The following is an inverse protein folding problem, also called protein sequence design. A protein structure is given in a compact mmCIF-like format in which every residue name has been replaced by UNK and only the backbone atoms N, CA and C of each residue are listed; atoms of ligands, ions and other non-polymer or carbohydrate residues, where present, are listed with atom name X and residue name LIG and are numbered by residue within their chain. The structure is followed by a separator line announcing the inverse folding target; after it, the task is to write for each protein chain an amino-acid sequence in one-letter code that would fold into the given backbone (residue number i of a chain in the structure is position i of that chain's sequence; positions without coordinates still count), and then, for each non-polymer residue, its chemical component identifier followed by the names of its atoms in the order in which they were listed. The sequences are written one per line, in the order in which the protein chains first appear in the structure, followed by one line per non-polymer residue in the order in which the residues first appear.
data_IF_630006048173
#
_entry.id   IF_630006048173
#
_cell.length_a   1.000
_cell.length_b   1.000
_cell.length_c   1.000
_cell.angle_alpha   90.00
_cell.angle_beta   90.00
_cell.angle_gamma   90.00
#
_symmetry.space_group_name_H-M   'P 1'
#
loop_
_entity.id
_entity.type
_entity.pdbx_description
1 polymer ?
#
# COMPACT_ATOMS: atom_id res chain seq x y z
N UNK A 1 39.26 17.49 10.59
CA UNK A 1 39.25 18.37 11.64
C UNK A 1 37.60 18.76 11.87
N UNK A 2 37.60 18.66 13.29
CA UNK A 2 36.55 19.07 13.96
C UNK A 2 35.75 20.57 14.98
N UNK A 3 34.84 20.82 14.49
CA UNK A 3 34.84 21.77 15.41
C UNK A 3 34.54 21.97 16.50
N UNK A 4 34.99 22.04 17.85
CA UNK A 4 34.71 21.91 19.36
C UNK A 4 33.63 23.61 19.45
N UNK A 5 32.68 22.98 20.23
CA UNK A 5 31.07 24.14 20.59
C UNK A 5 30.70 23.24 21.61
N UNK A 6 30.40 24.35 22.38
CA UNK A 6 29.58 23.81 23.41
C UNK A 6 28.30 23.74 23.07
N UNK A 7 27.42 22.70 23.61
CA UNK A 7 26.17 21.68 23.54
C UNK A 7 25.18 22.88 23.07
N UNK A 8 24.88 23.87 23.82
CA UNK A 8 23.74 24.83 23.89
C UNK A 8 23.59 25.73 22.34
N UNK A 9 25.17 25.86 21.63
CA UNK A 9 25.59 26.31 20.79
C UNK A 9 25.41 25.49 19.31
N UNK A 10 25.48 24.56 19.60
CA UNK A 10 25.98 22.69 18.39
C UNK A 10 24.91 23.30 17.51
N UNK A 11 23.85 22.74 17.72
CA UNK A 11 22.74 22.83 16.59
C UNK A 11 22.57 23.87 15.31
N UNK A 12 22.40 25.23 16.27
CA UNK A 12 22.36 26.78 15.43
C UNK A 12 23.94 26.77 14.92
N UNK A 13 24.72 26.34 15.11
CA UNK A 13 26.06 26.57 14.26
C UNK A 13 26.64 25.25 13.45
N UNK A 14 25.34 23.45 13.56
CA UNK A 14 25.36 22.50 12.75
C UNK A 14 24.52 23.25 11.07
N UNK A 15 23.76 23.95 11.71
CA UNK A 15 22.43 24.68 10.56
C UNK A 15 23.32 25.64 9.30
N UNK A 16 24.22 26.43 10.15
CA UNK A 16 24.66 27.14 9.50
C UNK A 16 26.25 26.42 8.92
N UNK A 17 26.29 25.27 9.33
CA UNK A 17 27.89 24.63 8.68
C UNK A 17 27.06 24.50 7.39
N UNK A 18 26.00 23.70 7.51
CA UNK A 18 25.62 23.18 6.52
C UNK A 18 24.75 24.29 5.61
N UNK A 19 23.85 24.94 6.10
CA UNK A 19 24.43 25.83 4.39
C UNK A 19 24.84 26.74 3.92
N UNK A 20 26.23 26.74 4.79
CA UNK A 20 27.84 27.56 4.30
C UNK A 20 28.39 26.48 3.59
N UNK A 21 28.49 25.27 3.56
CA UNK A 21 28.83 23.92 2.47
C UNK A 21 29.67 23.61 3.33
N UNK A 22 29.65 23.91 4.64
CA UNK A 22 31.69 23.16 5.57
C UNK A 22 31.37 22.21 6.36
N UNK A 23 30.25 21.83 6.29
CA UNK A 23 29.62 20.97 7.34
C UNK A 23 30.39 19.23 6.57
N UNK A 24 30.84 18.34 6.92
CA UNK A 24 31.14 17.23 6.60
C UNK A 24 30.13 16.11 6.84
N UNK A 25 29.23 16.20 6.44
CA UNK A 25 28.16 14.98 6.36
C UNK A 25 28.60 13.87 6.39
N UNK A 26 29.86 13.51 6.04
CA UNK A 26 30.36 11.72 5.75
C UNK A 26 31.04 11.66 7.00
N UNK A 27 30.62 11.84 8.09
CA UNK A 27 31.16 12.39 9.64
C UNK A 27 30.78 11.83 10.50
N UNK A 28 30.56 11.50 11.87
CA UNK A 28 29.71 11.43 12.75
C UNK A 28 30.36 12.53 13.24
N UNK A 29 29.11 13.44 14.44
CA UNK A 29 29.77 14.45 14.93
C UNK A 29 29.64 13.39 16.87
N UNK A 30 30.49 14.09 17.53
CA UNK A 30 31.58 13.14 18.43
C UNK A 30 30.87 13.67 19.85
N UNK A 31 30.74 13.36 20.53
CA UNK A 31 30.59 14.18 22.06
C UNK A 31 32.07 14.26 22.84
N UNK A 32 31.67 15.13 23.33
CA UNK A 32 33.39 15.62 23.89
C UNK A 32 32.84 16.81 25.53
N UNK A 33 32.54 15.62 26.37
CA UNK A 33 31.79 16.36 27.76
C UNK A 33 30.43 17.70 27.43
N UNK A 34 30.72 18.18 27.75
CA UNK A 34 30.07 19.56 27.37
C UNK A 34 29.70 20.28 26.15
N UNK A 35 30.73 19.52 25.65
CA UNK A 35 31.00 20.01 23.78
C UNK A 35 30.59 18.97 23.41
N UNK A 36 30.36 19.43 21.90
CA UNK A 36 30.51 18.37 20.53
C UNK A 36 31.38 18.68 19.63
N UNK A 37 31.92 17.74 19.09
CA UNK A 37 32.64 17.90 17.74
C UNK A 37 32.23 17.74 16.82
N UNK A 38 32.09 18.83 15.75
CA UNK A 38 31.43 19.19 14.61
C UNK A 38 32.26 18.85 13.26
N UNK A 39 32.21 17.82 12.68
CA UNK A 39 33.34 17.68 11.39
C UNK A 39 32.84 18.55 10.18
N UNK A 40 34.20 19.11 10.10
CA UNK A 40 34.04 20.30 9.12
C UNK A 40 35.22 19.84 7.74
N UNK A 41 35.09 20.53 6.48
CA UNK A 41 35.69 20.24 5.11
C UNK A 41 36.49 21.42 5.42
N UNK A 42 36.55 22.45 5.65
CA UNK A 42 37.56 23.45 6.05
C UNK A 42 37.55 24.35 7.01
N UNK A 43 38.58 24.72 7.53
CA UNK A 43 39.34 25.65 8.41
C UNK A 43 37.92 27.42 8.55
N UNK A 44 37.46 27.55 9.97
CA UNK A 44 36.73 28.69 10.30
C UNK A 44 37.12 29.17 11.34
N UNK A 45 37.24 30.56 11.62
CA UNK A 45 36.74 31.24 12.61
C UNK A 45 35.11 31.07 13.37
N UNK A 46 35.11 30.92 14.21
CA UNK A 46 33.43 31.55 15.03
C UNK A 46 33.57 31.38 16.59
N UNK A 47 33.05 32.21 16.78
CA UNK A 47 33.26 33.13 18.47
C UNK A 47 33.06 31.71 19.58
N UNK A 48 33.68 30.99 20.30
CA UNK A 48 33.60 30.12 21.33
C UNK A 48 33.89 28.94 20.43
N UNK A 49 34.60 28.95 19.69
CA UNK A 49 34.32 27.59 19.14
C UNK A 49 36.38 26.93 19.18
N UNK A 50 36.74 25.62 19.11
CA UNK A 50 38.19 25.48 18.65
C UNK A 50 38.05 24.22 17.86
N UNK A 51 39.48 24.80 16.69
CA UNK A 51 39.66 23.42 15.97
C UNK A 51 40.06 22.32 16.65
N UNK A 52 39.90 21.07 16.28
CA UNK A 52 40.72 20.07 16.83
C UNK A 52 40.52 18.97 15.59
N UNK A 53 42.10 18.92 15.74
CA UNK A 53 42.45 17.32 15.26
C UNK A 53 42.18 15.94 15.21
N UNK A 54 41.17 15.75 15.33
CA UNK A 54 40.82 13.64 15.76
C UNK A 54 40.54 13.56 15.01
N UNK A 55 41.12 11.99 14.39
CA UNK A 55 40.29 11.17 13.80
C UNK A 55 38.68 10.99 13.97
N UNK A 56 38.24 11.46 12.56
CA UNK A 56 36.68 11.42 12.42
C UNK A 56 36.28 10.06 12.17
N UNK A 57 35.15 9.97 12.85
CA UNK A 57 34.47 8.26 12.65
C UNK A 57 33.81 8.51 11.24
N UNK A 58 33.82 7.74 10.49
CA UNK A 58 32.57 7.50 9.46
C UNK A 58 31.58 7.41 9.36
N UNK A 59 30.57 8.45 9.39
CA UNK A 59 29.19 7.65 9.24
C UNK A 59 28.97 6.78 8.10
N UNK A 60 28.24 5.93 8.27
CA UNK A 60 28.19 4.68 7.47
C UNK A 60 26.77 5.25 7.18
N UNK A 61 27.52 5.68 5.58
CA UNK A 61 26.42 5.85 4.37
C UNK A 61 25.58 5.11 4.39
N UNK A 62 24.64 4.88 4.47
CA UNK A 62 23.76 3.58 3.96
C UNK A 62 23.02 4.11 2.46
N UNK A 63 23.42 3.15 1.61
CA UNK A 63 22.56 3.32 0.35
C UNK A 63 21.05 4.32 0.43
N UNK A 64 20.78 5.24 -0.36
CA UNK A 64 19.30 6.11 -0.38
C UNK A 64 18.72 5.24 -1.18
N UNK A 65 19.10 4.26 -2.25
CA UNK A 65 18.57 3.55 -3.08
C UNK A 65 18.91 2.22 -2.93
N UNK A 66 17.85 1.36 -3.63
CA UNK A 66 18.06 0.00 -4.36
C UNK A 66 19.24 -0.02 -4.89
N UNK A 67 19.37 0.87 -5.91
CA UNK A 67 20.64 0.61 -6.86
C UNK A 67 22.16 1.42 -6.41
N UNK A 68 21.90 1.65 -5.73
CA UNK A 68 23.46 2.33 -4.61
C UNK A 68 23.71 1.17 -3.97
N UNK A 69 22.88 0.27 -3.36
CA UNK A 69 23.18 -0.91 -2.20
C UNK A 69 23.51 -2.35 -3.11
N UNK A 70 23.40 -1.97 -4.58
CA UNK A 70 23.59 -2.99 -5.44
C UNK A 70 24.91 -2.93 -6.36
N UNK A 71 25.09 -1.27 -6.41
CA UNK A 71 26.18 -1.05 -7.33
C UNK A 71 27.86 -1.41 -7.01
N UNK A 72 27.99 -2.19 -6.18
CA UNK A 72 29.24 -3.10 -5.98
C UNK A 72 29.31 -4.10 -6.81
N UNK A 73 27.87 -5.19 -6.61
CA UNK A 73 27.73 -6.85 -6.78
C UNK A 73 27.08 -6.63 -8.18
N UNK A 74 26.61 -5.59 -9.21
CA UNK A 74 25.55 -5.75 -10.69
C UNK A 74 26.64 -4.68 -11.60
N UNK A 75 26.26 -5.21 -12.42
CA UNK A 75 26.95 -4.26 -13.17
C UNK A 75 26.28 -3.46 -14.03
N UNK A 76 26.77 -2.08 -14.99
CA UNK A 76 26.24 -1.17 -15.04
C UNK A 76 24.68 -1.37 -16.10
N UNK A 77 25.01 -2.87 -16.97
CA UNK A 77 23.72 -2.89 -17.31
C UNK A 77 22.76 -3.83 -16.31
N UNK A 78 23.07 -4.57 -15.25
CA UNK A 78 22.35 -5.20 -14.55
C UNK A 78 21.93 -4.25 -13.71
N UNK A 79 22.20 -3.39 -13.35
CA UNK A 79 21.83 -1.77 -12.72
C UNK A 79 20.04 -1.60 -13.10
N UNK A 80 20.61 -1.24 -14.67
CA UNK A 80 19.75 -0.76 -15.84
C UNK A 80 18.38 -1.29 -15.23
N UNK A 81 18.38 -2.51 -15.50
CA UNK A 81 17.53 -3.90 -15.02
C UNK A 81 16.57 -3.75 -13.16
N UNK A 82 17.56 -3.79 -12.53
CA UNK A 82 17.09 -3.41 -11.42
C UNK A 82 15.46 -3.08 -11.08
N UNK A 83 14.13 -3.32 -10.56
CA UNK A 83 13.29 -2.96 -10.05
C UNK A 83 13.15 -2.14 -9.47
N UNK A 84 12.11 -1.15 -9.63
CA UNK A 84 12.56 0.50 -9.68
C UNK A 84 11.58 0.80 -8.43
N UNK A 85 10.46 0.00 -8.24
CA UNK A 85 9.09 -0.27 -7.62
C UNK A 85 8.90 -1.77 -7.41
N UNK A 86 8.50 -1.86 -6.03
CA UNK A 86 8.16 -2.97 -5.02
C UNK A 86 6.65 -2.61 -4.29
N UNK A 87 5.86 -3.51 -3.53
CA UNK A 87 4.71 -3.49 -3.16
C UNK A 87 5.51 -3.78 -1.91
N UNK A 88 4.96 -3.13 -0.57
CA UNK A 88 5.25 -3.55 0.71
C UNK A 88 3.78 -3.61 1.71
N UNK A 89 3.99 -4.88 2.33
CA UNK A 89 2.66 -5.01 2.86
C UNK A 89 2.87 -5.38 4.00
N UNK A 90 2.75 -5.02 5.11
CA UNK A 90 3.08 -5.21 6.22
C UNK A 90 4.81 -5.06 6.22
N UNK A 91 5.62 -5.71 6.85
CA UNK A 91 6.98 -5.97 7.01
C UNK A 91 7.71 -7.20 5.41
N UNK A 92 6.61 -7.30 4.65
CA UNK A 92 7.08 -8.34 3.62
C UNK A 92 7.20 -7.17 2.30
N UNK A 93 8.34 -7.40 1.40
CA UNK A 93 8.59 -6.22 0.19
C UNK A 93 8.41 -7.97 -0.76
N UNK A 94 7.54 -7.51 -1.93
CA UNK A 94 7.03 -8.26 -3.19
C UNK A 94 7.74 -7.49 -4.20
N UNK A 95 8.37 -8.08 -4.82
CA UNK A 95 9.00 -7.64 -6.35
C UNK A 95 9.21 -8.69 -7.42
N UNK A 96 9.16 -8.21 -8.92
CA UNK A 96 9.34 -8.74 -9.61
C UNK A 96 10.74 -8.87 -10.18
N UNK A 97 11.58 -10.02 -10.41
CA UNK A 97 13.25 -9.90 -10.90
C UNK A 97 12.79 -10.38 -12.24
N UNK A 98 13.58 -9.15 -13.09
CA UNK A 98 13.83 -9.69 -14.21
C UNK A 98 14.68 -11.16 -14.65
N UNK A 99 14.34 -11.97 -15.82
CA UNK A 99 14.82 -13.12 -15.69
C UNK A 99 16.62 -13.12 -15.98
N UNK A 100 16.54 -11.65 -16.35
CA UNK A 100 18.30 -11.17 -16.94
C UNK A 100 18.91 -11.21 -15.31
N UNK A 101 17.88 -11.29 -14.38
CA UNK A 101 18.62 -10.99 -12.35
C UNK A 101 17.92 -11.75 -12.22
N UNK A 102 17.95 -13.35 -12.14
CA UNK A 102 17.49 -14.22 -11.73
C UNK A 102 18.87 -14.94 -10.55
N UNK A 103 19.68 -15.04 -11.36
CA UNK A 103 21.08 -15.30 -10.46
C UNK A 103 21.62 -14.26 -9.48
N UNK A 104 21.25 -13.47 -9.37
CA UNK A 104 21.05 -12.03 -8.04
C UNK A 104 20.24 -12.24 -7.56
N UNK A 105 18.82 -12.72 -7.46
CA UNK A 105 17.64 -12.50 -6.72
C UNK A 105 18.16 -12.28 -5.33
N UNK A 106 18.62 -13.22 -4.55
CA UNK A 106 19.10 -13.32 -3.07
C UNK A 106 20.13 -11.73 -2.33
N UNK A 107 20.85 -11.31 -3.91
CA UNK A 107 21.84 -10.25 -3.45
C UNK A 107 21.20 -8.81 -3.89
N UNK A 108 19.32 -8.90 -4.16
CA UNK A 108 18.44 -7.74 -4.09
C UNK A 108 17.81 -8.17 -3.20
N UNK A 109 17.67 -9.07 -2.58
CA UNK A 109 16.98 -9.68 -1.20
C UNK A 109 17.72 -8.71 -0.04
N UNK A 110 18.63 -9.34 0.09
CA UNK A 110 19.52 -9.10 1.12
C UNK A 110 19.82 -7.33 0.63
N UNK A 111 20.10 -7.12 0.02
CA UNK A 111 20.13 -5.43 -0.60
C UNK A 111 19.02 -4.70 0.10
N UNK A 112 17.26 -5.21 -0.29
CA UNK A 112 16.52 -4.83 0.42
C UNK A 112 16.87 -4.93 1.90
N UNK A 113 16.69 -5.94 2.51
CA UNK A 113 16.46 -6.16 4.04
C UNK A 113 17.61 -4.94 4.57
N UNK A 114 18.90 -4.73 3.56
CA UNK A 114 19.60 -3.74 4.85
C UNK A 114 19.45 -2.39 4.24
N UNK A 115 18.10 -1.81 3.25
CA UNK A 115 17.85 -0.99 3.24
C UNK A 115 17.31 -0.51 3.90
N UNK A 116 16.06 -0.94 3.79
CA UNK A 116 14.85 -0.59 4.69
C UNK A 116 14.65 -1.94 5.60
N UNK A 117 15.15 -1.11 6.62
CA UNK A 117 14.94 -1.54 8.20
C UNK A 117 13.13 -2.46 8.88
N UNK A 118 12.12 -1.69 8.49
CA UNK A 118 10.74 -2.02 8.39
C UNK A 118 10.37 -3.39 7.63
N UNK A 119 11.35 -3.67 6.76
CA UNK A 119 11.43 -5.28 6.37
C UNK A 119 11.80 -6.54 6.52
N UNK A 120 11.53 -7.24 7.20
CA UNK A 120 11.58 -8.43 7.28
C UNK A 120 11.99 -9.57 6.60
N UNK A 121 10.89 -9.73 5.49
CA UNK A 121 11.02 -10.69 4.05
C UNK A 121 10.98 -10.26 2.82
N UNK A 122 12.06 -11.01 2.03
CA UNK A 122 11.82 -10.07 0.54
C UNK A 122 10.81 -11.19 -0.22
N UNK A 123 10.31 -11.25 -0.75
CA UNK A 123 9.82 -11.95 -1.60
C UNK A 123 9.59 -12.01 -3.10
N UNK A 124 9.61 -12.84 -3.87
CA UNK A 124 9.98 -12.33 -6.17
C UNK A 124 8.71 -13.19 -5.98
N UNK A 125 7.98 -12.47 -7.19
CA UNK A 125 6.55 -12.70 -7.65
C UNK A 125 7.38 -13.71 -8.91
N UNK A 126 6.64 -15.51 -8.99
CA UNK A 126 6.94 -16.41 -9.44
C UNK A 126 6.22 -16.29 -10.63
N UNK A 127 5.09 -16.40 -10.89
CA UNK A 127 4.09 -16.72 -11.80
C UNK A 127 3.11 -15.17 -11.70
N UNK A 128 2.41 -15.45 -13.34
CA UNK A 128 1.55 -13.93 -13.10
C UNK A 128 0.48 -14.09 -12.08
N UNK A 129 -0.66 -13.51 -11.79
CA UNK A 129 -1.63 -13.30 -11.29
C UNK A 129 -2.66 -14.56 -11.78
N UNK A 130 -3.25 -15.47 -11.17
CA UNK A 130 -4.05 -16.55 -11.05
C UNK A 130 -5.54 -15.54 -11.56
N UNK A 131 -6.21 -16.64 -11.45
CA UNK A 131 -7.68 -16.40 -12.07
C UNK A 131 -8.74 -16.47 -11.33
N UNK A 132 -9.04 -17.24 -10.14
CA UNK A 132 -9.82 -17.47 -9.32
C UNK A 132 -10.19 -16.55 -8.30
N UNK A 133 -8.81 -16.79 -7.40
CA UNK A 133 -8.50 -16.22 -6.11
C UNK A 133 -7.59 -14.86 -6.21
N UNK A 134 -7.48 -14.51 -7.55
CA UNK A 134 -6.17 -13.48 -7.77
C UNK A 134 -4.73 -13.55 -6.96
N UNK A 135 -4.70 -14.71 -6.69
CA UNK A 135 -3.42 -15.07 -5.67
C UNK A 135 -1.83 -15.79 -6.75
N UNK A 136 -0.74 -15.31 -6.19
CA UNK A 136 0.24 -15.82 -7.40
C UNK A 136 1.39 -16.41 -6.17
N UNK A 137 2.04 -17.60 -6.78
CA UNK A 137 3.56 -18.09 -6.15
C UNK A 137 4.65 -16.92 -5.89
N UNK A 138 4.95 -17.23 -4.80
CA UNK A 138 5.67 -16.55 -4.04
C UNK A 138 6.92 -17.10 -3.98
N UNK A 139 8.09 -16.45 -3.91
CA UNK A 139 9.53 -17.15 -4.08
C UNK A 139 10.14 -16.27 -2.72
N UNK A 140 10.39 -16.85 -2.03
CA UNK A 140 11.07 -16.06 -0.83
C UNK A 140 12.70 -15.93 -1.05
N UNK A 141 13.32 -14.64 -1.27
CA UNK A 141 14.70 -14.67 -1.62
C UNK A 141 15.78 -14.20 -0.85
N UNK A 142 14.90 -13.54 0.06
CA UNK A 142 15.72 -13.12 1.41
C UNK A 142 14.64 -12.89 3.09
N UNK A 143 15.54 -12.91 4.22
CA UNK A 143 14.71 -12.23 4.75
C UNK A 143 13.89 -14.18 5.99
N UNK A 144 13.16 -13.11 7.11
CA UNK A 144 12.60 -14.31 7.06
C UNK A 144 11.67 -15.62 6.67
N UNK A 145 11.58 -17.23 6.35
CA UNK A 145 10.83 -17.65 5.37
C UNK A 145 9.06 -17.47 6.01
N UNK A 146 8.35 -16.47 5.71
CA UNK A 146 7.38 -16.34 6.39
C UNK A 146 6.67 -15.55 4.75
N UNK A 147 5.16 -16.15 5.32
CA UNK A 147 4.39 -15.14 4.04
C UNK A 147 3.14 -14.21 4.67
N UNK A 148 2.85 -14.37 6.23
CA UNK A 148 1.94 -14.12 6.75
C UNK A 148 3.09 -12.65 7.42
N UNK A 149 1.65 -11.77 7.70
CA UNK A 149 2.29 -10.68 7.84
C UNK A 149 0.91 -9.47 8.42
N UNK A 150 1.15 -8.60 9.08
CA UNK A 150 0.38 -7.52 9.44
C UNK A 150 0.76 -6.16 8.70
N UNK A 151 -0.59 -5.80 7.89
CA UNK A 151 -0.05 -4.51 7.15
C UNK A 151 -1.12 -3.17 7.84
N UNK A 152 -0.46 -2.45 8.59
CA UNK A 152 -1.38 -1.05 8.90
C UNK A 152 -1.81 0.28 7.77
N UNK A 153 -2.91 0.40 7.99
CA UNK A 153 -3.37 1.59 6.65
C UNK A 153 -4.48 2.10 7.64
N UNK A 154 -4.58 3.44 7.74
CA UNK A 154 -5.43 4.07 7.99
C UNK A 154 -5.85 3.77 9.71
N UNK A 155 -5.64 3.33 10.73
CA UNK A 155 -5.75 3.19 11.95
C UNK A 155 -6.48 1.32 11.97
N UNK A 156 -6.46 1.02 10.90
CA UNK A 156 -6.57 -0.63 10.86
C UNK A 156 -5.24 -1.33 11.14
N UNK A 157 -5.37 -2.82 10.87
CA UNK A 157 -4.48 -3.89 11.57
C UNK A 157 -4.84 -4.65 10.48
N UNK A 158 -4.44 -5.13 9.18
CA UNK A 158 -4.88 -6.03 8.53
C UNK A 158 -3.70 -7.03 8.49
N UNK A 159 -4.40 -8.36 9.14
CA UNK A 159 -3.31 -9.44 9.16
C UNK A 159 -3.55 -10.48 7.80
N UNK A 160 -3.05 -10.93 7.29
CA UNK A 160 -2.88 -11.60 5.97
C UNK A 160 -1.57 -12.58 5.44
N UNK A 161 -1.97 -13.64 4.85
CA UNK A 161 -0.35 -14.47 4.21
C UNK A 161 -1.17 -13.62 2.45
N UNK A 162 0.55 -13.32 1.81
CA UNK A 162 0.56 -12.62 0.80
C UNK A 162 0.26 -12.93 -0.26
N UNK A 163 0.49 -14.67 -0.07
CA UNK A 163 0.52 -15.63 -1.18
C UNK A 163 -1.06 -16.17 -1.25
N UNK A 164 -1.77 -16.52 -0.20
CA UNK A 164 -2.66 -17.32 -0.01
C UNK A 164 -3.84 -16.09 -0.13
N UNK A 165 -4.04 -14.78 0.02
CA UNK A 165 -4.82 -13.70 -0.10
C UNK A 165 -4.79 -12.54 -1.09
N UNK A 166 -4.95 -12.01 -2.10
CA UNK A 166 -4.84 -10.44 -2.85
C UNK A 166 -5.29 -9.74 -1.52
N UNK A 167 -4.14 -8.72 -1.72
CA UNK A 167 -4.31 -7.74 -1.24
C UNK A 167 -3.33 -6.45 -1.95
N UNK A 168 -3.99 -5.16 -1.86
CA UNK A 168 -3.12 -4.26 -2.49
C UNK A 168 -2.57 -3.01 -1.74
N UNK A 169 -1.52 -2.68 -1.06
CA UNK A 169 -1.68 -1.13 -0.50
C UNK A 169 -2.18 -0.26 -1.08
N UNK A 170 -1.63 -0.23 -2.33
CA UNK A 170 -1.90 0.68 -3.27
C UNK A 170 -3.38 1.19 -3.10
N UNK A 171 -4.49 0.98 -3.21
CA UNK A 171 -5.78 1.36 -2.31
C UNK A 171 -6.04 2.07 -1.20
N UNK A 172 -5.07 2.30 -0.47
CA UNK A 172 -5.52 2.53 0.78
C UNK A 172 -6.49 4.52 1.04
N UNK A 173 -5.74 4.89 -0.36
CA UNK A 173 -6.43 6.26 -0.25
C UNK A 173 -7.65 6.38 -0.85
N UNK A 174 -8.23 4.78 -1.73
CA UNK A 174 -9.46 4.72 -2.35
C UNK A 174 -10.54 3.96 -1.18
N UNK A 175 -9.76 3.41 -0.38
CA UNK A 175 -10.90 2.70 0.83
C UNK A 175 -11.02 3.91 1.74
N UNK A 176 -9.96 5.29 2.29
CA UNK A 176 -10.48 5.96 2.82
C UNK A 176 -11.80 6.89 2.52
N UNK A 177 -11.37 7.34 0.76
CA UNK A 177 -12.62 7.66 0.26
C UNK A 177 -13.62 6.95 0.54
N UNK A 178 -13.83 6.06 0.23
CA UNK A 178 -15.22 5.61 0.05
C UNK A 178 -16.04 5.40 1.61
N UNK A 179 -15.25 4.95 2.80
CA UNK A 179 -15.19 4.84 4.33
C UNK A 179 -15.90 6.57 4.64
N UNK A 180 -15.14 7.28 4.20
CA UNK A 180 -15.74 8.71 4.45
C UNK A 180 -17.20 8.73 3.81
N UNK A 181 -17.61 8.44 2.48
CA UNK A 181 -18.66 8.72 2.38
C UNK A 181 -19.74 7.63 3.11
N UNK A 182 -19.57 6.66 3.29
CA UNK A 182 -20.32 5.84 4.00
C UNK A 182 -21.11 6.65 5.41
N UNK A 183 -22.83 7.03 5.50
CA UNK A 183 -23.25 7.32 6.45
C UNK A 183 -23.63 6.06 7.78
N UNK A 184 -23.53 6.86 9.02
CA UNK A 184 -23.86 6.03 10.32
C UNK A 184 -25.38 5.51 10.06
N UNK A 185 -25.76 4.28 10.48
CA UNK A 185 -27.01 3.29 10.17
C UNK A 185 -27.16 2.94 8.93
N UNK A 186 -26.17 2.94 8.06
CA UNK A 186 -26.44 2.43 6.73
C UNK A 186 -26.31 0.67 6.87
N UNK A 187 -26.92 -0.17 5.73
CA UNK A 187 -26.56 -1.46 5.49
C UNK A 187 -25.53 -1.31 4.30
N UNK A 188 -24.70 -1.80 4.33
CA UNK A 188 -23.29 -1.95 3.55
C UNK A 188 -23.10 -3.17 3.00
N UNK A 189 -23.29 -3.61 1.80
CA UNK A 189 -22.37 -4.73 0.93
C UNK A 189 -21.11 -4.71 0.52
N UNK A 190 -20.38 -5.46 1.15
CA UNK A 190 -18.78 -5.46 0.25
C UNK A 190 -18.71 -6.97 -0.24
N UNK A 191 -18.61 -6.63 -1.78
CA UNK A 191 -18.68 -8.17 -2.92
C UNK A 191 -17.01 -7.99 -2.93
N UNK A 192 -16.62 -9.30 -2.98
CA UNK A 192 -15.50 -9.54 -3.11
C UNK A 192 -14.31 -9.13 -2.55
N UNK A 193 -14.65 -9.60 -1.09
CA UNK A 193 -14.26 -8.58 -0.20
C UNK A 193 -12.46 -8.41 0.05
N UNK A 194 -11.95 -10.03 -0.41
CA UNK A 194 -10.23 -10.33 0.08
C UNK A 194 -10.38 -10.42 1.85
N UNK A 195 -9.42 -9.76 2.30
CA UNK A 195 -9.13 -9.97 3.54
C UNK A 195 -9.91 -8.90 4.50
N UNK A 196 -10.91 -8.51 4.06
CA UNK A 196 -12.11 -7.28 4.52
C UNK A 196 -11.44 -5.94 4.73
N UNK A 197 -10.52 -5.48 3.86
CA UNK A 197 -10.12 -4.24 4.21
C UNK A 197 -11.18 -2.61 3.76
N UNK A 198 -11.30 -2.95 2.97
CA UNK A 198 -12.79 -2.08 3.20
C UNK A 198 -13.90 -2.54 4.18
N UNK A 199 -14.35 -3.54 4.32
CA UNK A 199 -15.38 -3.74 5.45
C UNK A 199 -15.10 -3.27 6.64
N UNK A 200 -13.54 -3.65 7.16
CA UNK A 200 -13.14 -3.41 8.24
C UNK A 200 -12.95 -1.42 8.46
N UNK A 201 -12.80 -1.04 7.83
CA UNK A 201 -12.14 0.10 7.70
C UNK A 201 -13.65 0.96 7.42
N UNK A 202 -14.50 0.90 6.79
CA UNK A 202 -15.92 0.92 6.93
C UNK A 202 -16.41 0.82 8.33
N UNK A 203 -16.53 -0.17 9.09
CA UNK A 203 -16.73 -0.56 10.08
C UNK A 203 -16.30 0.18 11.70
N UNK A 204 -14.91 0.69 11.31
CA UNK A 204 -13.73 1.97 11.81
C UNK A 204 -14.70 2.92 12.34
N UNK A 205 -15.16 3.50 10.99
CA UNK A 205 -15.18 5.04 10.62
C UNK A 205 -16.19 5.33 10.77
N UNK A 206 -17.35 4.75 9.92
CA UNK A 206 -18.76 4.96 9.43
C UNK A 206 -19.79 4.65 10.55
N UNK A 207 -19.35 3.85 11.64
CA UNK A 207 -21.00 3.45 12.16
C UNK A 207 -22.21 2.73 11.39
N UNK A 208 -21.86 2.08 10.46
CA UNK A 208 -22.45 1.32 9.62
C UNK A 208 -23.82 0.30 10.41
N UNK A 209 -24.98 0.52 10.38
CA UNK A 209 -26.03 -0.54 11.32
C UNK A 209 -25.47 -2.34 11.10
N UNK A 210 -25.08 -2.19 9.91
CA UNK A 210 -24.42 -3.62 9.57
C UNK A 210 -23.54 -3.30 7.67
N UNK A 211 -22.68 -4.40 8.40
CA UNK A 211 -21.83 -4.82 7.19
C UNK A 211 -21.66 -6.07 6.84
N UNK A 212 -21.98 -6.50 5.68
CA UNK A 212 -22.31 -8.39 4.86
C UNK A 212 -20.80 -7.95 4.33
N UNK A 213 -20.00 -8.91 4.37
CA UNK A 213 -18.80 -9.35 3.11
C UNK A 213 -18.60 -10.41 2.52
N UNK A 214 -19.23 -10.35 1.25
CA UNK A 214 -18.85 -11.53 0.73
C UNK A 214 -17.81 -12.00 0.27
N UNK A 215 -16.77 -13.25 -0.04
CA UNK A 215 -15.62 -13.22 -0.25
C UNK A 215 -15.41 -15.23 -0.74
N UNK A 216 -14.55 -15.67 -2.14
CA UNK A 216 -14.78 -16.76 -2.37
C UNK A 216 -13.97 -17.36 -1.81
N UNK A 217 -12.29 -16.64 -1.99
CA UNK A 217 -11.46 -17.47 -0.85
C UNK A 217 -11.54 -17.77 0.87
N UNK A 218 -11.85 -18.96 0.72
CA UNK A 218 -11.38 -19.61 2.44
C UNK A 218 -10.67 -19.07 3.17
N UNK A 219 -9.50 -18.95 2.61
CA UNK A 219 -8.84 -17.90 3.07
C UNK A 219 -8.71 -16.67 3.76
N UNK A 220 -9.05 -15.90 2.67
CA UNK A 220 -9.15 -14.00 3.10
C UNK A 220 -10.58 -14.26 3.84
N UNK A 221 -11.44 -15.17 3.56
CA UNK A 221 -12.34 -15.08 4.82
C UNK A 221 -11.62 -15.61 6.11
N UNK A 222 -11.59 -16.29 6.02
CA UNK A 222 -10.70 -16.42 7.61
C UNK A 222 -10.08 -15.52 8.06
N UNK A 223 -8.98 -14.95 7.56
CA UNK A 223 -8.47 -13.67 7.62
C UNK A 223 -8.97 -12.25 7.73
N UNK A 224 -10.33 -12.62 7.30
CA UNK A 224 -11.78 -11.35 7.53
C UNK A 224 -11.95 -11.61 8.54
N UNK A 225 -12.46 -12.50 9.07
CA UNK A 225 -12.68 -12.54 10.50
C UNK A 225 -11.93 -12.12 11.48
N UNK A 226 -10.65 -12.50 10.79
CA UNK A 226 -10.08 -12.46 12.22
C UNK A 226 -9.22 -11.18 12.31
N UNK A 227 -9.40 -10.06 11.09
CA UNK A 227 -9.60 -8.53 10.98
C UNK A 227 -10.62 -7.99 11.43
N UNK A 228 -11.87 -8.55 11.47
CA UNK A 228 -12.57 -7.84 12.14
C UNK A 228 -12.38 -7.75 14.03
N UNK A 229 -12.20 -9.52 14.06
CA UNK A 229 -11.81 -9.20 15.92
C UNK A 229 -10.59 -8.11 16.24
N UNK A 230 -9.70 -8.43 15.58
CA UNK A 230 -8.07 -7.38 15.85
C UNK A 230 -8.48 -5.78 15.87
N UNK A 231 -9.55 -5.37 14.82
CA UNK A 231 -9.94 -4.23 14.54
C UNK A 231 -10.88 -3.54 15.97
N UNK A 232 -11.52 -4.97 16.29
CA UNK A 232 -13.01 -4.78 17.49
C UNK A 232 -13.96 -3.89 16.44
N UNK A 233 -14.62 -5.06 14.89
CA UNK A 233 -15.21 -4.22 14.78
C UNK A 233 -16.07 -5.72 14.26
N UNK A 234 -17.74 -5.51 14.19
CA UNK A 234 -18.56 -6.55 13.46
C UNK A 234 -18.54 -6.29 12.22
N UNK A 235 -18.47 -7.58 11.83
CA UNK A 235 -18.76 -7.49 9.51
C UNK A 235 -19.35 -9.29 9.92
N UNK A 236 -20.51 -9.11 9.28
CA UNK A 236 -20.66 -10.73 8.53
C UNK A 236 -20.35 -10.90 7.32
N UNK A 237 -19.32 -11.68 8.05
CA UNK A 237 -18.50 -12.57 6.65
C UNK A 237 -19.40 -13.71 6.39
N UNK A 238 -19.08 -14.12 4.82
CA UNK A 238 -19.62 -14.46 4.24
C UNK A 238 -18.73 -15.46 2.90
N UNK A 239 -18.71 -16.47 3.73
CA UNK A 239 -18.10 -17.82 2.47
C UNK A 239 -18.55 -17.85 1.23
N UNK A 240 -18.39 -17.44 0.13
CA UNK A 240 -19.42 -17.70 -1.53
C UNK A 240 -19.49 -17.02 -2.45
N UNK A 241 -20.21 -17.40 -3.29
CA UNK A 241 -20.08 -16.83 -4.79
C UNK A 241 -21.11 -15.15 -4.49
N UNK A 242 -20.60 -14.70 -4.82
CA UNK A 242 -21.24 -13.17 -4.89
C UNK A 242 -22.34 -13.43 -5.75
N UNK A 243 -22.90 -13.98 -6.67
CA UNK A 243 -23.88 -14.19 -7.03
C UNK A 243 -25.04 -15.44 -6.77
N UNK A 244 -24.55 -16.11 -5.44
CA UNK A 244 -25.41 -16.77 -4.62
C UNK A 244 -26.08 -16.29 -3.35
N UNK A 245 -24.81 -15.57 -2.98
CA UNK A 245 -25.37 -15.14 -1.94
C UNK A 245 -25.68 -13.76 -1.87
N UNK A 246 -25.42 -13.12 -2.59
CA UNK A 246 -25.78 -11.53 -2.38
C UNK A 246 -28.02 -11.54 -2.34
N UNK A 247 -28.22 -12.80 -3.33
CA UNK A 247 -29.61 -12.67 -3.41
C UNK A 247 -30.89 -12.77 -1.85
N UNK A 248 -29.70 -13.74 -0.95
CA UNK A 248 -30.37 -14.02 0.42
C UNK A 248 -30.34 -12.93 1.23
N UNK A 249 -29.47 -12.06 1.24
CA UNK A 249 -29.50 -10.97 2.16
C UNK A 249 -30.26 -9.30 2.54
N UNK A 250 -31.15 -9.26 1.33
CA UNK A 250 -32.45 -8.43 1.44
C UNK A 250 -31.30 -6.99 0.95
N UNK A 251 -31.74 -5.96 0.94
CA UNK A 251 -31.43 -4.78 0.23
C UNK A 251 -30.66 -3.65 1.16
N UNK A 252 -29.71 -3.20 0.89
CA UNK A 252 -28.55 -2.41 0.93
C UNK A 252 -28.79 -0.56 0.46
N UNK A 253 -28.08 -0.08 1.97
CA UNK A 253 -27.84 1.41 1.15
C UNK A 253 -26.38 1.28 0.33
N UNK A 254 -25.56 0.93 0.13
CA UNK A 254 -24.56 1.13 -0.34
C UNK A 254 -23.95 -0.67 -0.91
N UNK A 255 -23.47 -0.19 -1.80
CA UNK A 255 -23.00 -2.06 -2.46
C UNK A 255 -21.36 -1.69 -2.68
N UNK A 256 -20.13 -2.17 -2.86
CA UNK A 256 -18.95 -1.96 -3.44
C UNK A 256 -18.68 -3.62 -4.02
N UNK A 257 -18.35 -2.97 -5.00
CA UNK A 257 -17.30 -3.52 -6.06
C UNK A 257 -16.18 -3.77 -7.06
N UNK A 258 -15.23 -3.71 -5.55
CA UNK A 258 -13.74 -3.97 -6.10
C UNK A 258 -13.17 -4.94 -6.79
N UNK A 259 -13.60 -5.46 -7.98
CA UNK A 259 -13.25 -6.48 -9.12
C UNK A 259 -13.20 -5.98 -10.34
N UNK A 260 -11.95 -5.07 -10.54
CA UNK A 260 -12.38 -4.32 -12.06
C UNK A 260 -12.48 -4.89 -13.28
N UNK A 261 -12.29 -6.13 -13.45
CA UNK A 261 -11.92 -6.75 -14.50
C UNK A 261 -13.52 -7.16 -14.79
N UNK A 262 -14.34 -7.60 -14.24
CA UNK A 262 -15.56 -8.71 -14.75
C UNK A 262 -16.68 -7.96 -13.38
N UNK A 263 -16.33 -6.85 -12.62
CA UNK A 263 -17.61 -6.71 -12.03
C UNK A 263 -18.77 -6.26 -12.90
N UNK A 264 -18.98 -5.85 -14.22
CA UNK A 264 -20.50 -5.79 -15.06
C UNK A 264 -20.74 -6.32 -14.85
N UNK A 265 -20.45 -8.02 -15.16
CA UNK A 265 -21.23 -9.14 -14.76
C UNK A 265 -22.14 -9.89 -13.81
N UNK A 266 -21.87 -8.86 -12.93
CA UNK A 266 -22.48 -8.64 -10.95
C UNK A 266 -23.57 -7.74 -11.27
N UNK A 267 -23.51 -6.84 -11.85
CA UNK A 267 -24.64 -5.39 -12.02
C UNK A 267 -26.08 -6.18 -11.78
N UNK A 268 -26.65 -7.56 -12.67
CA UNK A 268 -27.83 -8.51 -12.50
C UNK A 268 -28.29 -8.00 -11.25
N UNK A 269 -27.46 -9.06 -10.18
CA UNK A 269 -27.38 -9.60 -8.82
C UNK A 269 -27.66 -8.39 -8.12
N UNK A 270 -26.59 -7.20 -7.94
CA UNK A 270 -26.29 -5.96 -7.75
C UNK A 270 -27.82 -5.13 -7.34
N UNK A 271 -27.90 -4.33 -8.61
CA UNK A 271 -29.07 -3.63 -8.52
C UNK A 271 -30.43 -4.00 -7.87
N UNK A 272 -30.69 -5.23 -7.67
CA UNK A 272 -31.78 -5.99 -7.53
C UNK A 272 -31.79 -5.68 -5.82
N UNK A 273 -30.33 -6.32 -5.66
CA UNK A 273 -30.01 -6.17 -3.78
C UNK A 273 -30.01 -4.69 -3.38
N UNK A 274 -29.88 -3.56 -4.34
CA UNK A 274 -29.58 -1.78 -4.01
C UNK A 274 -31.16 -1.34 -3.88
N UNK A 275 -31.07 -0.61 -2.40
CA UNK A 275 -32.50 -0.07 -1.81
C UNK A 275 -32.72 1.48 -3.59
N UNK A 276 -33.74 1.61 -3.73
CA UNK A 276 -34.17 3.09 -4.34
C UNK A 276 -33.55 3.74 -3.69
N UNK A 277 -32.11 4.75 -4.12
CA UNK A 277 -31.54 5.62 -3.68
C UNK A 277 -30.30 5.22 -3.18
N UNK A 278 -29.74 4.05 -3.07
CA UNK A 278 -29.08 3.58 -3.12
C UNK A 278 -27.56 3.80 -3.55
N UNK A 279 -26.49 3.62 -3.43
CA UNK A 279 -25.08 3.89 -3.78
C UNK A 279 -24.43 2.53 -4.26
N UNK A 280 -23.80 2.43 -5.33
CA UNK A 280 -22.69 1.36 -5.99
C UNK A 280 -21.43 2.41 -6.01
N UNK A 281 -20.33 1.27 -5.64
CA UNK A 281 -19.27 1.21 -5.89
C UNK A 281 -18.72 1.01 -7.24
N UNK A 282 -18.52 0.99 -7.90
CA UNK A 282 -18.50 0.04 -9.27
C UNK A 282 -16.49 0.39 -9.76
N UNK A 283 -15.83 -0.88 -9.88
CA UNK A 283 -14.44 -0.25 -9.69
C UNK A 283 -14.38 -1.07 -11.46
N UNK A 284 -14.06 -0.88 -12.37
CA UNK A 284 -13.01 -0.93 -13.47
C UNK A 284 -12.01 -0.54 -14.02
N UNK A 285 -11.51 -1.06 -15.14
CA UNK A 285 -10.17 -0.67 -15.66
C UNK A 285 -10.84 -0.31 -17.32
N UNK A 286 -10.18 1.32 -16.86
CA UNK A 286 -10.59 1.89 -17.96
C UNK A 286 -9.50 3.19 -18.84
N UNK A 287 -9.13 3.53 -20.21
CA UNK A 287 -8.16 4.82 -20.47
C UNK A 287 -8.76 6.14 -19.67
N UNK A 288 -9.88 6.39 -19.03
CA UNK A 288 -10.92 7.26 -18.61
C UNK A 288 -11.65 7.37 -17.88
N UNK A 289 -12.24 8.19 -17.46
CA UNK A 289 -13.30 8.14 -16.42
C UNK A 289 -14.51 8.06 -17.31
N UNK A 290 -15.08 8.60 -18.24
CA UNK A 290 -15.82 8.80 -19.09
C UNK A 290 -16.33 7.38 -19.85
N UNK A 291 -14.75 6.43 -20.24
CA UNK A 291 -14.99 5.28 -20.43
C UNK A 291 -15.99 4.24 -19.89
N UNK A 292 -15.76 4.24 -18.25
CA UNK A 292 -16.01 3.56 -17.60
C UNK A 292 -17.30 3.90 -17.12
N UNK A 293 -18.21 5.54 -17.07
CA UNK A 293 -19.07 6.04 -17.49
C UNK A 293 -19.87 5.26 -17.86
N UNK A 294 -19.63 5.54 -19.33
CA UNK A 294 -20.45 4.73 -20.61
C UNK A 294 -21.15 3.29 -20.38
N UNK A 295 -20.14 2.61 -19.99
CA UNK A 295 -19.68 1.41 -19.72
C UNK A 295 -21.05 1.17 -18.99
N UNK A 296 -21.14 1.38 -17.54
CA UNK A 296 -22.19 1.86 -16.68
C UNK A 296 -23.55 1.95 -16.91
N UNK A 297 -23.62 2.88 -17.62
CA UNK A 297 -24.93 3.35 -18.45
C UNK A 297 -25.35 2.28 -19.02
N UNK A 298 -24.38 1.96 -19.64
CA UNK A 298 -24.76 0.89 -21.24
C UNK A 298 -25.33 -0.55 -20.35
N UNK A 299 -24.73 -1.30 -19.37
CA UNK A 299 -24.90 -1.81 -18.46
C UNK A 299 -26.32 -2.08 -18.11
N UNK A 300 -26.46 -0.69 -17.17
CA UNK A 300 -27.80 -0.41 -15.89
C UNK A 300 -29.18 -0.10 -17.43
N UNK A 301 -28.60 0.43 -18.53
CA UNK A 301 -29.96 0.48 -19.35
C UNK A 301 -30.21 -0.70 -20.35
N UNK A 302 -29.44 -2.04 -20.65
CA UNK A 302 -29.78 -2.91 -20.95
C UNK A 302 -30.61 -4.27 -19.69
N UNK A 303 -30.18 -3.60 -18.37
CA UNK A 303 -30.88 -4.24 -17.07
C UNK A 303 -32.58 -3.26 -16.74
N UNK A 304 -32.31 -2.15 -17.92
CA UNK A 304 -33.88 -1.66 -17.39
C UNK A 304 -33.83 -0.70 -16.02
N UNK A 305 -32.72 -0.48 -15.65
CA UNK A 305 -32.31 0.06 -14.72
C UNK A 305 -31.98 1.78 -14.93
N UNK A 306 -32.72 2.65 -14.16
CA UNK A 306 -32.24 3.97 -14.63
C UNK A 306 -31.26 4.49 -12.84
N UNK A 307 -30.24 5.22 -13.23
CA UNK A 307 -28.87 5.34 -12.67
C UNK A 307 -28.91 6.93 -13.08
N UNK A 308 -28.12 7.65 -11.66
CA UNK A 308 -27.55 8.58 -11.41
C UNK A 308 -25.94 8.99 -11.03
N UNK A 309 -25.40 8.98 -12.04
CA UNK A 309 -23.34 8.66 -12.26
C UNK A 309 -23.33 10.01 -11.17
N UNK A 310 -22.74 10.08 -9.35
CA UNK A 310 -22.59 10.70 -8.51
C UNK A 310 -20.93 11.46 -9.03
N UNK A 311 -20.18 10.17 -9.16
CA UNK A 311 -18.58 10.80 -9.35
C UNK A 311 -18.01 9.68 -10.24
N UNK A 312 -17.01 9.96 -10.53
CA UNK A 312 -15.86 8.99 -11.27
C UNK A 312 -14.27 9.53 -11.00
N UNK A 313 -13.27 8.64 -10.46
CA UNK A 313 -12.44 8.78 -9.39
C UNK A 313 -11.30 7.50 -10.23
N UNK A 314 -9.99 8.20 -10.97
CA UNK A 314 -9.09 7.64 -11.32
C UNK A 314 -8.29 6.99 -9.58
N UNK A 315 -8.44 5.56 -9.19
CA UNK A 315 -8.32 5.38 -8.24
C UNK A 315 -6.69 3.99 -8.06
N UNK A 316 -5.65 4.64 -9.25
CA UNK A 316 -4.80 3.85 -9.44
C UNK A 316 -4.09 2.93 -10.83
N UNK A 317 -2.98 3.22 -11.23
CA UNK A 317 -2.57 2.98 -12.79
C UNK A 317 -2.74 1.42 -12.64
N UNK A 318 -3.36 1.24 -13.59
CA UNK A 318 -3.02 -0.72 -13.57
C UNK A 318 -1.85 -1.32 -14.60
N UNK A 319 -1.54 -0.39 -16.04
CA UNK A 319 -0.72 -0.41 -16.68
C UNK A 319 -0.51 0.87 -17.83
N UNK A 320 0.69 1.28 -18.61
CA UNK A 320 0.71 2.02 -19.62
C UNK A 320 -1.18 2.41 -20.10
N UNK A 321 -1.59 4.08 -19.77
CA UNK A 321 -2.43 4.59 -20.44
C UNK A 321 -3.99 3.64 -19.45
N UNK A 322 -3.61 3.19 -18.98
CA UNK A 322 -5.07 2.11 -18.35
C UNK A 322 -4.99 2.55 -17.14
N UNK A 323 -6.06 2.87 -16.31
CA UNK A 323 -6.35 3.21 -14.92
C UNK A 323 -7.18 2.32 -14.41
N UNK A 324 -7.08 1.96 -12.58
CA UNK A 324 -8.63 1.85 -11.98
C UNK A 324 -9.48 2.91 -11.85
N UNK A 325 -10.67 2.86 -12.67
CA UNK A 325 -11.50 3.58 -12.18
C UNK A 325 -13.02 3.43 -11.08
N UNK A 326 -13.00 4.20 -10.45
CA UNK A 326 -14.24 3.76 -9.76
C UNK A 326 -15.24 4.51 -9.62
N UNK A 327 -16.27 3.81 -10.32
CA UNK A 327 -17.42 4.82 -10.60
C UNK A 327 -18.72 4.84 -9.66
N UNK A 328 -18.97 5.77 -8.87
CA UNK A 328 -20.24 5.53 -8.26
C UNK A 328 -21.29 6.39 -8.77
N UNK A 329 -22.35 5.36 -8.43
CA UNK A 329 -23.52 5.66 -8.91
C UNK A 329 -24.63 5.19 -8.15
N UNK A 330 -25.93 6.00 -8.68
CA UNK A 330 -27.02 5.49 -7.41
C UNK A 330 -28.20 5.17 -8.31
N UNK A 331 -28.88 4.32 -7.82
CA UNK A 331 -30.41 3.92 -8.03
C UNK A 331 -31.41 4.97 -8.29
N UNK A 332 -32.15 5.79 -8.80
CA UNK A 332 -33.33 6.39 -8.96
C UNK A 332 -34.99 5.92 -9.22
#
# INVERSE_FOLDING_TARGET
MHLRVKRERAEELRQKLLEDGILDSGRKILSDGDSVLIPITKKIESPGTEIVEIPGEPKEQKPSSLKEALADTLTEDELELVPTSFDIIGDIAILEIPDELESKKKAIGEALLTTFKNIKTVAAKKTKVGTEYRTRELDIIAGEPRKETEHREHGCIYRLNVETCYFSPRLGSERLRVAKQCKPGERILVMFAGVGPYAVLIAKKSKPKEICAIELNPEAVRYMEENSRINKVNIHAIQGDVKKETPKLGEFDRILMPLPKDAGNFLDVTLPALKKGGTIYFYDFAHNEEESIERVKEICADLKQKIEVLNAVKCGSYSPCMYRICVDFRKI
#
